data_IF_808462271785
#
_entry.id   IF_808462271785
#
_cell.length_a   1.000
_cell.length_b   1.000
_cell.length_c   1.000
_cell.angle_alpha   90.00
_cell.angle_beta   90.00
_cell.angle_gamma   90.00
#
_symmetry.space_group_name_H-M   'P 1'
#
loop_
_entity.id
_entity.type
_entity.pdbx_description
1 polymer ?
#
# COMPACT_ATOMS: atom_id res chain seq x y z
N UNK A 1 -31.02 9.43 24.76
CA UNK A 1 -30.21 8.88 23.60
C UNK A 1 -28.45 8.62 23.94
N UNK A 2 -28.91 6.83 23.96
CA UNK A 2 -27.87 6.24 24.81
C UNK A 2 -26.63 6.06 23.63
N UNK A 3 -25.48 6.73 23.95
CA UNK A 3 -24.15 6.62 23.33
C UNK A 3 -23.90 5.00 23.53
N UNK A 4 -24.28 4.38 22.92
CA UNK A 4 -24.17 2.35 22.59
C UNK A 4 -22.80 2.83 21.95
N UNK A 5 -21.75 3.24 22.83
CA UNK A 5 -20.00 2.87 21.69
C UNK A 5 -20.02 1.73 21.94
N UNK A 6 -20.11 0.57 21.16
CA UNK A 6 -19.48 -0.84 20.58
C UNK A 6 -18.10 -0.65 19.85
N UNK A 7 -17.34 -0.77 19.98
CA UNK A 7 -16.23 -0.92 19.35
C UNK A 7 -16.74 -1.70 17.84
N UNK A 8 -16.55 -0.60 16.57
CA UNK A 8 -16.96 -0.60 15.56
C UNK A 8 -15.18 -1.17 14.64
N UNK A 9 -15.16 -2.53 14.30
CA UNK A 9 -14.19 -2.57 13.16
C UNK A 9 -13.97 -1.51 12.43
N UNK A 10 -13.28 -0.84 12.11
CA UNK A 10 -13.01 -0.07 11.01
C UNK A 10 -11.99 0.26 9.84
N UNK A 11 -12.24 -0.51 8.88
CA UNK A 11 -11.57 -0.47 7.84
C UNK A 11 -11.71 0.50 6.80
N UNK A 12 -10.54 1.28 5.70
CA UNK A 12 -10.56 1.96 4.35
C UNK A 12 -10.35 2.01 3.10
N UNK A 13 -10.14 1.95 2.63
CA UNK A 13 -10.02 1.87 1.18
C UNK A 13 -9.81 2.93 0.21
N UNK A 14 -8.70 2.97 -0.95
CA UNK A 14 -8.79 4.04 -1.95
C UNK A 14 -8.79 3.39 -3.41
N UNK A 15 -9.80 3.87 -3.70
CA UNK A 15 -10.28 3.17 -5.09
C UNK A 15 -10.57 4.48 -6.04
N UNK A 16 -10.23 4.20 -7.38
CA UNK A 16 -10.85 4.77 -8.66
C UNK A 16 -11.93 3.33 -9.30
N UNK A 17 -12.67 4.01 -10.30
CA UNK A 17 -13.36 3.30 -11.07
C UNK A 17 -12.69 1.94 -11.77
N UNK A 18 -11.22 2.51 -12.63
CA UNK A 18 -10.21 1.09 -13.01
C UNK A 18 -9.93 0.13 -12.41
N UNK A 19 -9.92 0.49 -10.66
CA UNK A 19 -9.47 -0.62 -9.99
C UNK A 19 -10.43 -0.99 -8.79
N UNK A 20 -11.97 -1.18 -9.26
CA UNK A 20 -12.95 -1.09 -8.58
C UNK A 20 -13.16 -2.93 -8.67
N UNK A 21 -12.59 -3.32 -9.50
CA UNK A 21 -12.84 -4.96 -9.51
C UNK A 21 -11.77 -5.48 -8.64
N UNK A 22 -10.13 -5.29 -8.48
CA UNK A 22 -9.58 -5.40 -7.67
C UNK A 22 -9.73 -5.16 -6.33
N UNK A 23 -10.96 -3.93 -6.30
CA UNK A 23 -11.10 -3.50 -4.93
C UNK A 23 -12.26 -4.46 -4.37
N UNK A 24 -13.12 -5.08 -5.53
CA UNK A 24 -13.82 -6.08 -4.86
C UNK A 24 -13.43 -7.08 -4.60
N UNK A 25 -12.38 -8.18 -4.87
CA UNK A 25 -11.60 -9.04 -4.54
C UNK A 25 -11.28 -8.99 -3.01
N UNK A 26 -10.76 -8.05 -2.54
CA UNK A 26 -10.27 -7.37 -1.17
C UNK A 26 -11.62 -7.43 -0.38
N UNK A 27 -12.39 -6.82 -1.18
CA UNK A 27 -13.64 -6.55 -0.19
C UNK A 27 -14.48 -7.83 0.27
N UNK A 28 -14.49 -8.38 -1.07
CA UNK A 28 -15.00 -9.94 -0.72
C UNK A 28 -14.64 -10.66 0.14
N UNK A 29 -13.34 -10.93 0.09
CA UNK A 29 -12.14 -11.63 1.12
C UNK A 29 -12.05 -11.19 2.30
N UNK A 30 -12.03 -9.79 2.53
CA UNK A 30 -12.43 -9.19 3.94
C UNK A 30 -13.54 -9.61 4.87
N UNK A 31 -14.74 -9.65 4.11
CA UNK A 31 -15.87 -9.89 4.15
C UNK A 31 -16.34 -11.22 4.38
N UNK A 32 -15.70 -12.05 4.15
CA UNK A 32 -15.62 -13.74 4.05
C UNK A 32 -14.57 -13.96 5.72
N UNK A 33 -13.35 -13.03 5.77
CA UNK A 33 -12.94 -13.64 6.99
C UNK A 33 -13.14 -12.91 8.31
N UNK A 34 -14.52 -12.11 8.02
CA UNK A 34 -15.05 -11.32 9.27
C UNK A 34 -16.32 -11.52 9.59
N UNK A 35 -16.86 -12.62 9.02
CA UNK A 35 -18.09 -13.31 9.43
C UNK A 35 -18.60 -13.19 11.17
N UNK A 36 -17.43 -13.09 11.94
CA UNK A 36 -17.99 -13.44 13.62
C UNK A 36 -18.22 -11.68 14.16
N UNK A 37 -17.62 -10.79 13.10
CA UNK A 37 -17.59 -9.31 13.12
C UNK A 37 -19.01 -8.70 13.21
N UNK A 38 -20.06 -8.55 14.34
CA UNK A 38 -21.28 -7.70 14.40
C UNK A 38 -20.99 -6.06 13.61
N UNK A 39 -20.10 -5.89 14.09
CA UNK A 39 -19.96 -4.15 13.44
C UNK A 39 -19.07 -4.07 12.69
N UNK A 40 -18.62 -3.65 11.57
CA UNK A 40 -17.84 -3.61 10.55
C UNK A 40 -18.33 -2.47 9.58
N UNK A 41 -17.58 -1.23 10.02
CA UNK A 41 -17.85 -0.44 9.13
C UNK A 41 -16.01 -0.27 7.68
N UNK A 42 -16.98 -0.31 6.52
CA UNK A 42 -16.06 0.01 5.50
C UNK A 42 -16.13 1.41 4.88
N UNK A 43 -14.88 1.76 4.31
CA UNK A 43 -15.19 3.17 3.53
C UNK A 43 -14.08 2.82 2.07
N UNK A 44 -14.87 3.65 1.57
CA UNK A 44 -14.37 3.91 0.41
C UNK A 44 -14.07 5.08 -0.29
N UNK A 45 -12.40 5.73 0.34
CA UNK A 45 -12.21 6.74 -0.43
C UNK A 45 -12.36 6.64 -1.88
N UNK A 46 -13.21 7.46 -3.25
CA UNK A 46 -13.35 6.90 -4.25
C UNK A 46 -13.40 8.34 -4.92
N UNK A 47 -12.36 8.23 -6.06
CA UNK A 47 -12.03 8.75 -7.06
C UNK A 47 -12.94 8.80 -7.88
N UNK A 48 -14.34 9.20 -8.37
CA UNK A 48 -15.37 9.42 -9.67
C UNK A 48 -15.39 7.70 -10.12
N UNK A 49 -15.29 6.47 -8.99
CA UNK A 49 -16.07 5.37 -9.39
C UNK A 49 -17.97 5.33 -9.38
N UNK A 50 -17.50 4.47 -10.69
CA UNK A 50 -18.65 4.64 -11.63
C UNK A 50 -20.19 3.94 -11.36
N UNK A 51 -21.55 4.47 -11.24
CA UNK A 51 -22.21 4.11 -10.43
C UNK A 51 -22.75 2.79 -11.13
N UNK A 52 -22.13 2.00 -12.18
CA UNK A 52 -22.31 0.36 -12.20
C UNK A 52 -21.16 -0.09 -11.04
N UNK A 53 -20.15 0.49 -11.24
CA UNK A 53 -18.86 -0.15 -10.17
C UNK A 53 -19.73 -0.44 -9.12
N UNK A 54 -19.97 0.98 -8.58
CA UNK A 54 -20.57 1.00 -7.34
C UNK A 54 -21.90 -0.16 -6.68
N UNK A 55 -23.16 -0.24 -7.67
CA UNK A 55 -24.19 -1.02 -7.64
C UNK A 55 -23.16 -2.44 -7.60
N UNK A 56 -22.08 -3.21 -8.74
CA UNK A 56 -21.91 -4.51 -8.44
C UNK A 56 -21.25 -4.33 -6.69
N UNK A 57 -20.42 -3.54 -6.70
CA UNK A 57 -19.43 -3.67 -4.95
C UNK A 57 -20.84 -3.68 -4.30
N UNK A 58 -22.05 -2.78 -3.96
CA UNK A 58 -22.95 -2.99 -3.32
C UNK A 58 -23.49 -4.76 -2.68
N UNK A 59 -23.58 -5.09 -3.77
CA UNK A 59 -23.98 -6.32 -4.41
C UNK A 59 -23.09 -7.47 -3.28
N UNK A 60 -21.94 -6.99 -3.24
CA UNK A 60 -21.26 -8.05 -2.28
C UNK A 60 -21.08 -7.86 -1.42
N UNK A 61 -21.37 -6.01 -0.39
CA UNK A 61 -21.88 -6.34 0.80
C UNK A 61 -23.35 -6.43 1.39
N UNK A 62 -23.90 -6.52 0.67
CA UNK A 62 -25.20 -6.84 0.48
C UNK A 62 -25.21 -8.51 0.99
N UNK A 63 -24.57 -9.36 0.36
CA UNK A 63 -24.54 -10.47 0.49
C UNK A 63 -24.16 -10.64 1.98
N UNK A 64 -23.57 -9.74 2.71
CA UNK A 64 -22.89 -10.23 3.75
C UNK A 64 -23.30 -9.30 5.04
N UNK A 65 -24.42 -8.89 4.50
CA UNK A 65 -25.92 -7.89 5.56
C UNK A 65 -24.56 -6.51 5.83
N UNK A 66 -23.96 -6.52 4.83
CA UNK A 66 -22.96 -5.13 4.95
C UNK A 66 -23.46 -3.88 4.08
N UNK A 67 -22.85 -2.93 4.48
CA UNK A 67 -22.55 -1.58 3.74
C UNK A 67 -21.20 -1.00 3.40
N UNK A 68 -21.32 -0.36 2.31
CA UNK A 68 -20.26 0.33 1.75
C UNK A 68 -20.43 1.93 2.23
N UNK A 69 -19.23 2.38 3.31
CA UNK A 69 -19.72 3.87 3.44
C UNK A 69 -18.54 4.88 2.19
N UNK A 70 -19.39 5.31 1.20
CA UNK A 70 -18.25 5.96 -0.09
C UNK A 70 -17.99 7.38 0.51
N UNK A 71 -17.05 7.99 0.76
CA UNK A 71 -16.26 8.75 0.48
C UNK A 71 -15.87 9.72 -0.69
N UNK A 72 -16.25 10.67 -1.16
CA UNK A 72 -15.92 11.39 -2.45
C UNK A 72 -14.51 11.90 -2.31
N UNK A 73 -13.28 11.83 -2.75
CA UNK A 73 -12.47 11.89 -2.75
C UNK A 73 -11.99 13.66 -2.67
N UNK A 74 -11.62 14.36 -1.45
CA UNK A 74 -11.36 16.04 -1.41
C UNK A 74 -10.20 15.83 -2.92
N UNK A 75 -10.29 17.14 -3.18
CA UNK A 75 -9.19 17.90 -4.42
C UNK A 75 -7.71 17.91 -3.46
N UNK A 76 -6.97 16.92 -3.48
CA UNK A 76 -5.73 16.45 -2.72
C UNK A 76 -4.53 17.63 -3.44
N UNK A 77 -4.86 17.97 -4.50
CA UNK A 77 -4.18 19.09 -4.88
C UNK A 77 -4.34 20.28 -4.15
N UNK A 78 -5.47 20.81 -4.54
CA UNK A 78 -6.28 21.96 -3.44
C UNK A 78 -5.56 21.43 -1.89
N UNK A 79 -5.43 20.74 -1.51
CA UNK A 79 -5.15 20.09 0.35
C UNK A 79 -3.85 20.73 0.41
N UNK A 80 -3.30 20.34 -0.80
CA UNK A 80 -1.22 20.98 -0.52
C UNK A 80 -0.97 22.07 -0.93
N UNK A 81 -1.96 22.72 -1.79
CA UNK A 81 -1.62 23.96 -2.31
C UNK A 81 -0.53 24.14 -2.82
N UNK A 82 0.34 23.38 -3.20
CA UNK A 82 1.49 23.71 -4.49
C UNK A 82 1.32 22.47 -5.57
N UNK A 83 2.02 22.89 -6.58
CA UNK A 83 2.14 21.33 -7.43
C UNK A 83 2.66 19.94 -7.00
N UNK A 84 2.17 19.26 -6.79
CA UNK A 84 2.31 18.25 -6.77
C UNK A 84 3.29 16.82 -8.21
N UNK A 85 4.25 16.69 -7.89
CA UNK A 85 4.46 15.55 -9.06
C UNK A 85 3.84 14.42 -8.77
N UNK A 86 3.19 13.90 -9.87
CA UNK A 86 2.37 12.59 -10.20
C UNK A 86 2.89 12.06 -11.29
N UNK A 87 3.37 11.08 -11.35
CA UNK A 87 4.13 10.02 -12.13
C UNK A 87 3.06 9.84 -13.19
N UNK A 88 2.77 9.50 -14.30
CA UNK A 88 1.48 8.91 -15.07
C UNK A 88 0.93 7.41 -14.68
N UNK A 89 1.93 6.74 -14.03
CA UNK A 89 1.87 5.30 -13.41
C UNK A 89 1.45 5.11 -12.26
N UNK A 90 0.73 6.21 -11.61
CA UNK A 90 0.64 6.76 -10.67
C UNK A 90 -1.06 7.32 -10.52
N UNK A 91 -2.03 6.73 -9.23
CA UNK A 91 -3.11 7.34 -9.35
C UNK A 91 -3.16 8.11 -8.20
N UNK A 92 -3.82 9.34 -8.18
CA UNK A 92 -4.32 10.86 -7.65
C UNK A 92 -4.52 10.07 -6.28
N UNK A 93 -5.54 9.08 -6.20
CA UNK A 93 -5.93 8.22 -5.39
C UNK A 93 -5.28 7.83 -4.21
N UNK A 94 -4.05 7.44 -4.54
CA UNK A 94 -3.24 7.10 -3.62
C UNK A 94 -3.08 8.28 -2.13
N UNK A 95 -2.86 9.20 -2.68
CA UNK A 95 -2.35 10.80 -2.04
C UNK A 95 -3.24 10.92 -0.57
N UNK A 96 -4.59 10.54 -1.00
CA UNK A 96 -5.62 10.58 -0.01
C UNK A 96 -5.20 9.99 0.95
N UNK A 97 -4.47 9.04 1.36
CA UNK A 97 -3.49 8.62 2.56
C UNK A 97 -3.81 9.28 3.69
N UNK A 98 -2.73 10.06 3.17
CA UNK A 98 -1.93 11.15 4.06
C UNK A 98 -2.57 12.04 4.30
N UNK A 99 -4.49 11.86 4.29
CA UNK A 99 -5.02 13.24 4.96
C UNK A 99 -6.37 11.81 5.20
N UNK A 100 -5.99 11.04 5.87
CA UNK A 100 -6.82 9.98 5.84
C UNK A 100 -7.75 10.57 7.40
N UNK A 101 -7.15 10.76 8.03
CA UNK A 101 -7.41 11.61 9.71
C UNK A 101 -8.13 13.40 9.55
N UNK A 102 -8.00 13.31 7.98
CA UNK A 102 -9.13 15.12 7.57
C UNK A 102 -10.17 14.66 6.86
N UNK A 103 -10.18 13.39 6.25
CA UNK A 103 -11.28 12.75 5.35
C UNK A 103 -12.02 12.35 6.02
N UNK A 104 -11.64 11.53 7.05
CA UNK A 104 -12.82 10.12 7.55
C UNK A 104 -13.30 10.64 8.59
N UNK A 105 -14.64 10.00 8.72
CA UNK A 105 -15.73 10.74 9.94
C UNK A 105 -15.08 10.86 11.46
N UNK A 106 -15.51 11.98 11.91
CA UNK A 106 -14.98 12.64 13.21
C UNK A 106 -14.93 11.97 14.41
N UNK A 107 -15.64 10.69 14.41
CA UNK A 107 -16.05 9.37 15.57
C UNK A 107 -14.94 8.24 14.92
N UNK A 108 -14.62 8.52 13.99
CA UNK A 108 -13.42 7.19 13.56
C UNK A 108 -12.12 7.71 14.18
N UNK A 109 -11.99 7.25 15.17
CA UNK A 109 -10.51 7.69 15.96
C UNK A 109 -9.22 6.09 15.77
N UNK A 110 -9.59 5.22 15.32
CA UNK A 110 -9.04 4.03 14.74
C UNK A 110 -9.03 3.66 13.80
N UNK A 111 -8.57 3.36 12.38
CA UNK A 111 -8.59 2.93 11.27
C UNK A 111 -7.52 2.01 10.53
N UNK A 112 -8.12 1.00 10.08
CA UNK A 112 -6.89 0.04 9.02
C UNK A 112 -7.38 0.16 7.65
N UNK A 113 -6.13 0.95 6.90
CA UNK A 113 -6.03 1.23 6.28
C UNK A 113 -5.98 -0.03 5.25
N UNK A 114 -6.24 -0.35 4.32
CA UNK A 114 -5.75 -1.33 3.42
C UNK A 114 -5.98 -0.94 1.89
N UNK A 115 -4.82 -1.64 1.04
CA UNK A 115 -5.11 -0.90 -0.50
C UNK A 115 -5.52 -2.44 -0.97
N UNK A 116 -6.33 -1.61 -2.67
CA UNK A 116 -7.43 -2.48 -3.24
C UNK A 116 -6.48 -3.97 -3.31
N UNK A 117 -5.59 -4.09 -3.78
CA UNK A 117 -4.58 -5.40 -4.28
C UNK A 117 -4.31 -6.41 -3.26
N UNK A 118 -5.12 -6.60 -2.78
CA UNK A 118 -4.78 -7.29 -1.77
C UNK A 118 -6.23 -8.74 -1.63
N UNK A 119 -5.66 -10.00 -1.10
CA UNK A 119 -6.70 -11.03 -0.75
C UNK A 119 -5.97 -11.24 0.68
N UNK A 120 -7.38 -10.71 1.75
CA UNK A 120 -7.24 -11.96 3.23
C UNK A 120 -7.94 -12.83 3.27
N UNK A 121 -6.26 -13.46 3.74
CA UNK A 121 -7.10 -15.65 3.99
C UNK A 121 -7.19 -15.44 5.25
N UNK A 122 -6.85 -14.77 6.26
CA UNK A 122 -7.44 -15.03 7.62
C UNK A 122 -8.00 -13.80 8.23
N UNK A 123 -8.38 -13.81 9.24
CA UNK A 123 -9.23 -12.62 10.09
C UNK A 123 -8.46 -11.91 10.73
N UNK A 124 -8.79 -10.60 10.85
CA UNK A 124 -7.70 -9.18 10.84
C UNK A 124 -7.59 -8.68 12.56
N UNK A 125 -8.38 -9.62 13.32
CA UNK A 125 -8.64 -10.33 14.55
C UNK A 125 -7.30 -8.89 15.42
N UNK A 126 -6.18 -9.94 15.17
CA UNK A 126 -4.87 -9.42 15.42
C UNK A 126 -4.57 -7.97 14.94
N UNK A 127 -4.46 -7.56 13.68
CA UNK A 127 -3.88 -6.20 13.54
C UNK A 127 -5.04 -5.12 13.88
N UNK A 128 -6.43 -5.57 13.64
CA UNK A 128 -6.98 -4.69 14.62
C UNK A 128 -7.20 -4.64 15.58
N UNK A 129 -6.58 -5.36 16.72
CA UNK A 129 -5.91 -4.90 18.12
C UNK A 129 -4.65 -4.94 18.82
N UNK A 130 -3.99 -4.60 17.26
CA UNK A 130 -2.69 -4.21 17.76
C UNK A 130 -2.80 -2.62 17.82
N UNK A 131 -1.28 -2.83 19.04
CA UNK A 131 -1.34 -1.82 20.37
C UNK A 131 -0.58 -0.40 19.71
N UNK A 132 -1.03 0.48 18.88
CA UNK A 132 -0.42 0.99 18.44
C UNK A 132 0.56 2.27 19.45
N UNK A 133 0.22 1.97 21.00
CA UNK A 133 0.54 2.93 21.92
C UNK A 133 0.75 4.60 21.26
N UNK A 134 1.78 5.32 21.64
CA UNK A 134 2.03 6.35 21.20
C UNK A 134 2.45 6.33 20.20
N UNK A 135 1.93 5.35 19.11
CA UNK A 135 2.68 5.49 17.73
C UNK A 135 1.14 6.09 16.58
N UNK A 136 1.85 7.04 15.22
CA UNK A 136 0.62 7.35 14.44
C UNK A 136 0.15 5.94 13.82
N UNK A 137 0.81 4.89 13.20
CA UNK A 137 0.42 4.02 12.80
C UNK A 137 1.61 2.50 12.70
N UNK A 138 0.86 1.54 12.32
CA UNK A 138 1.77 0.37 12.32
C UNK A 138 2.01 -0.19 10.74
N UNK A 139 2.97 -0.40 10.65
CA UNK A 139 3.42 -1.02 9.16
C UNK A 139 4.14 -2.49 9.02
N UNK A 140 4.49 -3.06 8.22
CA UNK A 140 5.41 -3.56 7.80
C UNK A 140 6.67 -3.13 6.93
N UNK A 141 7.80 -3.86 7.61
CA UNK A 141 9.32 -3.03 7.04
C UNK A 141 9.92 -4.11 5.72
N UNK A 142 9.72 -2.98 4.91
CA UNK A 142 10.03 -3.89 3.23
C UNK A 142 11.42 -3.73 3.11
N UNK A 143 12.43 -3.48 3.87
CA UNK A 143 14.18 -3.71 4.26
C UNK A 143 14.38 -2.73 3.37
N UNK A 144 14.58 -1.98 2.70
CA UNK A 144 15.35 -0.54 2.14
C UNK A 144 16.34 -0.52 2.71
N UNK A 145 17.61 -0.07 2.11
CA UNK A 145 18.93 0.32 2.29
C UNK A 145 18.70 1.40 2.80
N UNK A 146 19.61 2.19 3.82
CA UNK A 146 20.12 3.14 4.53
C UNK A 146 19.88 4.46 3.27
N UNK A 147 20.33 3.99 2.02
CA UNK A 147 20.47 5.29 0.86
C UNK A 147 19.39 5.93 0.03
N UNK A 148 18.24 4.81 0.48
CA UNK A 148 16.82 4.91 0.58
C UNK A 148 16.07 6.19 1.53
N UNK A 149 16.18 5.96 2.86
CA UNK A 149 15.96 6.69 3.96
C UNK A 149 16.68 7.69 3.76
N UNK A 150 17.92 8.51 2.87
CA UNK A 150 18.23 9.53 3.05
C UNK A 150 18.33 10.41 1.79
N UNK A 151 16.94 10.07 1.06
CA UNK A 151 16.58 10.52 0.14
C UNK A 151 14.99 11.05 -0.17
N UNK A 152 14.60 10.44 1.43
CA UNK A 152 13.66 11.21 2.20
C UNK A 152 14.00 12.41 3.21
N UNK A 153 15.31 12.56 3.35
CA UNK A 153 15.97 13.46 4.35
C UNK A 153 15.43 12.93 5.97
N UNK A 154 15.19 12.12 6.00
CA UNK A 154 15.36 11.27 7.27
C UNK A 154 16.47 9.93 7.88
N UNK A 155 16.67 9.75 9.12
CA UNK A 155 18.32 9.68 9.77
C UNK A 155 18.10 8.08 8.65
N UNK A 156 19.46 7.80 8.47
CA UNK A 156 20.07 6.80 7.28
C UNK A 156 19.55 5.42 8.04
N UNK A 157 19.69 5.34 9.69
CA UNK A 157 19.57 4.11 10.44
C UNK A 157 18.26 3.98 10.84
N UNK A 158 17.09 3.45 10.11
CA UNK A 158 15.73 3.13 10.10
C UNK A 158 15.56 2.04 9.25
N UNK A 159 14.59 1.42 9.61
CA UNK A 159 13.28 0.62 8.63
C UNK A 159 12.59 1.63 7.47
N UNK A 160 12.40 0.82 6.66
CA UNK A 160 11.49 1.30 5.49
C UNK A 160 9.94 1.01 5.39
N UNK A 161 8.84 1.10 5.63
CA UNK A 161 8.20 0.94 5.33
C UNK A 161 7.05 0.87 3.91
N UNK A 162 6.05 -0.42 4.06
CA UNK A 162 5.51 -0.70 2.71
C UNK A 162 4.14 0.38 3.36
N UNK A 163 3.31 0.92 3.07
CA UNK A 163 1.90 1.63 3.32
C UNK A 163 0.76 0.71 2.22
N UNK A 164 0.83 -0.72 2.16
CA UNK A 164 -0.44 -1.04 1.61
C UNK A 164 -1.10 -1.57 2.74
N UNK A 165 -1.09 -2.19 3.85
CA UNK A 165 -1.32 -2.25 5.18
C UNK A 165 -1.06 -1.19 6.46
N UNK A 166 -2.05 -0.80 6.86
CA UNK A 166 -1.66 0.33 8.03
C UNK A 166 -3.09 0.23 8.95
N UNK A 167 -2.77 -0.08 10.28
CA UNK A 167 -3.63 0.46 11.32
C UNK A 167 -3.05 1.84 11.98
N UNK A 168 -4.17 2.68 11.71
CA UNK A 168 -3.59 4.03 12.26
C UNK A 168 -4.68 4.91 13.57
N UNK A 169 -3.88 5.44 14.28
CA UNK A 169 -4.52 6.24 15.39
C UNK A 169 -4.64 7.42 14.92
N UNK A 170 -6.19 7.60 14.38
CA UNK A 170 -6.86 8.87 13.48
C UNK A 170 -6.90 9.56 15.04
N UNK A 171 -7.68 9.61 15.86
CA UNK A 171 -7.01 10.53 16.69
C UNK A 171 -5.68 11.45 17.00
N UNK A 172 -4.97 10.45 17.26
CA UNK A 172 -3.27 11.08 17.61
C UNK A 172 -2.88 12.30 16.33
N UNK A 173 -3.27 11.29 15.29
CA UNK A 173 -2.65 11.71 13.83
C UNK A 173 -3.62 13.58 14.00
N UNK A 174 -5.10 13.14 14.23
CA UNK A 174 -5.91 14.82 14.07
C UNK A 174 -4.99 15.67 15.00
N UNK A 175 -4.91 15.14 16.26
CA UNK A 175 -4.51 15.93 17.65
C UNK A 175 -3.05 16.83 17.45
N UNK A 176 -1.98 15.84 16.40
CA UNK A 176 -0.81 16.22 16.21
C UNK A 176 -0.59 16.86 14.75
N UNK A 177 -1.74 16.73 14.20
CA UNK A 177 -1.72 17.67 12.73
C UNK A 177 -0.92 17.20 11.66
N UNK A 178 -1.29 15.45 11.06
CA UNK A 178 -0.75 14.80 10.18
C UNK A 178 -0.64 15.56 8.94
N UNK A 179 -1.93 15.52 8.98
CA UNK A 179 -2.15 15.87 7.47
C UNK A 179 -1.37 17.12 7.00
N UNK A 180 -1.04 18.49 7.68
CA UNK A 180 -0.55 19.77 7.88
C UNK A 180 0.77 19.47 7.52
N UNK A 181 1.58 18.13 8.73
CA UNK A 181 2.89 17.68 8.42
C UNK A 181 3.10 17.15 7.18
N UNK A 182 2.28 16.31 6.35
CA UNK A 182 2.41 16.05 4.86
C UNK A 182 2.61 17.18 4.23
N UNK A 183 1.70 17.89 4.31
CA UNK A 183 1.66 19.48 3.57
C UNK A 183 3.01 19.97 3.36
N UNK A 184 3.39 20.40 4.26
CA UNK A 184 4.90 20.97 4.45
C UNK A 184 6.34 20.12 4.41
N UNK A 185 5.90 18.61 4.28
CA UNK A 185 7.22 17.97 3.61
C UNK A 185 6.67 17.86 2.48
N UNK A 186 5.81 18.15 1.51
CA UNK A 186 5.45 17.88 0.21
C UNK A 186 6.62 19.02 -0.19
N UNK A 187 5.78 20.46 0.18
CA UNK A 187 6.41 21.99 -0.52
C UNK A 187 7.93 21.56 -0.19
N UNK A 188 8.24 20.97 1.17
CA UNK A 188 10.02 21.68 1.21
C UNK A 188 10.81 20.56 0.62
N UNK A 189 9.94 19.55 -0.11
CA UNK A 189 10.42 18.94 -1.20
C UNK A 189 10.11 19.03 -2.77
N UNK A 190 9.57 20.44 -2.82
CA UNK A 190 9.27 21.18 -4.28
C UNK A 190 8.15 20.57 -5.10
N UNK A 191 7.37 19.71 -4.43
CA UNK A 191 6.25 18.98 -4.85
C UNK A 191 6.64 17.63 -5.40
N UNK A 192 7.68 17.20 -5.39
CA UNK A 192 8.75 15.73 -5.70
C UNK A 192 8.71 15.06 -4.55
N UNK A 193 7.72 13.96 -4.30
CA UNK A 193 7.64 13.06 -3.27
C UNK A 193 9.06 11.49 -3.42
N UNK A 194 9.59 11.35 -3.23
CA UNK A 194 10.65 10.25 -3.50
C UNK A 194 9.51 8.95 -3.13
N UNK A 195 9.16 8.27 -4.20
CA UNK A 195 7.94 7.25 -3.55
C UNK A 195 6.91 7.42 -2.91
N UNK A 196 6.28 8.44 -3.40
CA UNK A 196 4.83 8.93 -3.75
C UNK A 196 4.49 8.86 -2.13
N UNK A 197 3.32 8.46 -2.09
CA UNK A 197 2.80 8.50 0.03
C UNK A 197 3.40 8.09 0.39
N UNK A 198 3.74 6.98 0.40
CA UNK A 198 4.69 5.98 1.21
C UNK A 198 5.78 6.54 1.81
N UNK A 199 6.42 7.28 0.35
CA UNK A 199 7.56 8.04 1.47
C UNK A 199 7.59 8.83 1.92
N UNK A 200 6.44 9.93 1.54
CA UNK A 200 5.90 11.14 2.76
C UNK A 200 5.48 10.38 4.03
N UNK A 201 4.30 9.60 4.34
CA UNK A 201 4.28 8.62 5.51
C UNK A 201 5.79 8.30 6.28
N UNK A 202 6.47 7.50 5.85
CA UNK A 202 8.05 7.06 6.37
C UNK A 202 8.76 8.49 6.67
N UNK A 203 8.43 9.77 5.73
CA UNK A 203 9.41 10.52 6.13
C UNK A 203 8.57 11.09 7.39
N UNK A 204 7.29 11.85 7.56
CA UNK A 204 6.44 12.57 8.33
C UNK A 204 6.28 11.55 9.59
N UNK A 205 5.80 10.57 9.51
CA UNK A 205 6.09 9.73 11.06
C UNK A 205 7.27 8.98 11.42
N UNK A 206 8.30 9.21 10.78
CA UNK A 206 9.55 8.61 11.63
C UNK A 206 9.89 8.26 12.82
N UNK A 207 9.95 7.48 13.35
CA UNK A 207 10.99 7.45 14.76
C UNK A 207 8.78 6.87 15.77
N UNK A 208 7.61 6.96 14.85
CA UNK A 208 6.58 7.13 15.33
C UNK A 208 5.86 6.12 14.70
N UNK A 209 6.12 4.89 14.10
CA UNK A 209 5.53 3.66 13.17
C UNK A 209 6.15 2.60 13.76
N UNK A 210 5.17 1.92 14.24
CA UNK A 210 4.81 0.76 14.84
C UNK A 210 5.90 -0.69 13.79
N UNK A 211 5.73 -1.85 14.35
CA UNK A 211 6.43 -2.83 13.54
C UNK A 211 5.74 -3.47 13.47
N UNK A 212 4.76 -3.92 12.38
CA UNK A 212 3.90 -5.08 11.89
C UNK A 212 5.14 -6.10 11.94
N UNK A 213 4.19 -7.65 12.33
CA UNK A 213 4.73 -8.96 11.48
C UNK A 213 4.30 -9.08 9.96
N UNK A 214 5.41 -9.77 9.39
CA UNK A 214 5.17 -9.56 7.88
C UNK A 214 4.56 -10.67 7.42
N UNK A 215 3.47 -11.14 8.26
CA UNK A 215 2.25 -12.02 7.43
C UNK A 215 1.34 -11.19 7.45
N UNK A 216 1.32 -10.07 7.83
CA UNK A 216 0.12 -8.88 7.56
C UNK A 216 0.12 -8.26 6.23
N UNK A 217 1.21 -8.39 5.47
CA UNK A 217 0.97 -7.46 4.41
C UNK A 217 2.55 -8.24 3.36
N UNK A 218 1.64 -9.92 3.06
CA UNK A 218 3.34 -10.74 2.28
C UNK A 218 2.89 -10.55 1.00
N UNK A 219 3.86 -9.32 0.35
CA UNK A 219 4.10 -9.08 -1.00
C UNK A 219 4.87 -9.47 -2.25
N UNK A 220 4.31 -9.89 -3.21
CA UNK A 220 4.97 -10.64 -4.59
C UNK A 220 6.73 -10.66 -4.57
N UNK A 221 6.91 -9.40 -4.02
CA UNK A 221 9.26 -9.64 -3.92
C UNK A 221 9.11 -10.45 -2.60
N UNK A 222 8.62 -11.02 -2.19
CA UNK A 222 9.10 -12.48 -0.83
C UNK A 222 8.58 -13.40 -1.23
N UNK A 223 7.78 -13.53 -2.22
CA UNK A 223 7.49 -14.67 -3.24
C UNK A 223 8.49 -14.91 -4.23
N UNK A 224 9.35 -14.35 -4.67
CA UNK A 224 10.14 -14.21 -5.96
C UNK A 224 11.67 -14.50 -5.18
N UNK A 225 12.03 -14.32 -3.99
CA UNK A 225 13.91 -14.58 -3.25
C UNK A 225 13.13 -15.40 -1.95
N UNK A 226 14.71 -16.50 -1.73
CA UNK A 226 14.36 -16.58 -0.18
C UNK A 226 14.70 -16.08 0.46
N UNK A 227 14.86 -16.06 1.85
CA UNK A 227 15.32 -14.95 3.23
C UNK A 227 16.72 -14.19 2.43
N UNK A 228 17.66 -15.31 2.30
CA UNK A 228 19.17 -14.99 2.15
C UNK A 228 19.34 -14.04 0.66
N UNK A 229 18.30 -14.64 -0.02
CA UNK A 229 18.47 -13.43 -1.27
C UNK A 229 18.13 -12.36 -1.11
N UNK A 230 16.67 -12.35 -0.36
CA UNK A 230 16.19 -11.31 -0.15
C UNK A 230 17.13 -10.24 0.34
N UNK A 231 17.64 -9.96 1.51
CA UNK A 231 18.44 -9.65 2.23
C UNK A 231 19.73 -9.34 1.06
N UNK A 232 19.96 -9.82 0.07
CA UNK A 232 21.82 -9.62 -0.89
C UNK A 232 20.82 -8.69 -2.08
N UNK A 233 19.87 -8.65 -2.24
CA UNK A 233 19.07 -8.13 -2.85
C UNK A 233 18.53 -6.65 -2.50
N UNK A 234 18.32 -6.30 -1.25
CA UNK A 234 17.68 -5.38 -0.23
C UNK A 234 18.81 -4.26 0.28
N UNK A 235 19.88 -4.59 0.95
CA UNK A 235 20.96 -4.23 1.86
C UNK A 235 20.00 -4.11 3.18
N UNK A 236 19.15 -4.37 3.81
CA UNK A 236 18.77 -3.45 5.06
C UNK A 236 19.92 -3.28 6.04
N UNK A 237 19.31 -2.05 6.53
CA UNK A 237 20.06 -2.07 8.27
C UNK A 237 19.41 -3.01 9.32
N UNK A 238 18.00 -3.31 9.02
CA UNK A 238 17.21 -4.04 10.13
C UNK A 238 16.11 -4.84 8.95
N UNK A 239 16.06 -6.10 9.67
CA UNK A 239 14.95 -7.07 8.80
C UNK A 239 14.48 -7.85 9.72
N UNK A 240 13.22 -8.74 9.18
CA UNK A 240 12.70 -9.70 10.28
C UNK A 240 13.99 -11.09 9.69
N UNK A 241 13.73 -11.32 11.44
CA UNK A 241 14.33 -13.12 11.32
C UNK A 241 13.79 -13.33 10.33
N UNK A 242 14.67 -15.11 10.31
CA UNK A 242 14.51 -16.10 8.68
C UNK A 242 13.25 -16.32 9.10
N UNK A 243 13.16 -16.81 9.93
CA UNK A 243 11.52 -17.56 11.29
C UNK A 243 10.54 -16.56 10.50
N UNK A 244 10.29 -15.25 11.07
CA UNK A 244 9.46 -14.72 10.55
C UNK A 244 9.21 -14.74 9.29
N UNK A 245 10.34 -14.36 8.27
CA UNK A 245 9.99 -14.29 6.61
C UNK A 245 9.42 -15.52 6.21
N UNK A 246 10.12 -16.47 6.80
CA UNK A 246 9.84 -18.20 6.44
C UNK A 246 8.49 -18.83 7.04
N UNK A 247 7.90 -18.10 7.98
CA UNK A 247 6.73 -18.13 8.17
C UNK A 247 5.50 -17.26 7.87
N UNK A 248 5.72 -16.36 7.36
CA UNK A 248 5.02 -15.29 6.89
C UNK A 248 4.54 -15.94 5.01
N UNK A 249 5.74 -16.44 4.92
CA UNK A 249 5.14 -16.88 2.84
C UNK A 249 4.71 -18.01 3.33
N UNK A 250 4.89 -19.14 4.43
CA UNK A 250 3.79 -20.71 4.65
C UNK A 250 2.40 -19.80 4.56
N UNK A 251 2.13 -18.98 6.00
CA UNK A 251 0.76 -18.89 5.83
C UNK A 251 0.36 -17.61 6.25
N UNK A 252 0.45 -16.60 4.77
CA UNK A 252 0.67 -15.48 5.06
C UNK A 252 -1.37 -15.26 5.69
N UNK A 253 -1.17 -14.10 5.97
CA UNK A 253 -2.57 -12.90 6.91
C UNK A 253 -3.41 -12.59 5.55
N UNK A 254 -2.72 -11.65 5.02
CA UNK A 254 -2.50 -11.15 3.72
C UNK A 254 -1.79 -11.29 2.80
N UNK A 255 -2.22 -11.40 1.33
CA UNK A 255 -1.34 -11.71 0.32
C UNK A 255 -1.58 -10.22 -0.04
N UNK A 256 -0.20 -9.85 -0.45
CA UNK A 256 -0.66 -7.89 -1.29
C UNK A 256 0.37 -8.20 -2.88
N UNK A 257 -0.75 -8.13 -3.90
CA UNK A 257 -0.01 -8.08 -5.02
C UNK A 257 0.81 -7.30 -5.74
N UNK A 258 1.52 -6.40 -4.76
CA UNK A 258 2.65 -5.58 -5.62
C UNK A 258 3.47 -6.25 -6.80
N UNK A 259 4.06 -5.44 -7.41
CA UNK A 259 4.60 -5.51 -8.51
C UNK A 259 6.09 -5.32 -8.28
N UNK A 260 6.87 -6.35 -8.78
CA UNK A 260 8.28 -6.02 -8.94
C UNK A 260 9.17 -6.44 -10.18
N UNK A 261 10.42 -6.30 -10.33
CA UNK A 261 11.40 -6.37 -11.32
C UNK A 261 11.00 -7.94 -11.74
N UNK A 262 10.92 -9.00 -11.15
CA UNK A 262 11.19 -10.03 -11.07
C UNK A 262 9.55 -10.98 -11.20
N UNK A 263 8.90 -10.34 -10.38
CA UNK A 263 7.46 -10.93 -10.62
C UNK A 263 6.17 -9.50 -11.08
N UNK A 264 6.37 -9.38 -12.37
CA UNK A 264 5.72 -7.83 -13.08
C UNK A 264 4.37 -8.02 -13.42
N UNK A 265 3.53 -9.60 -13.34
CA UNK A 265 2.53 -9.98 -13.74
C UNK A 265 1.53 -9.52 -12.64
N UNK A 266 -0.05 -9.38 -12.19
CA UNK A 266 -0.85 -9.33 -11.42
C UNK A 266 -1.85 -10.65 -11.85
N UNK A 267 -2.50 -10.92 -10.65
CA UNK A 267 -3.46 -11.87 -10.52
C UNK A 267 -4.82 -11.48 -11.28
N UNK A 268 -5.07 -10.61 -11.70
CA UNK A 268 -6.27 -10.33 -12.79
C UNK A 268 -5.85 -9.58 -14.45
N UNK A 269 -4.37 -10.27 -14.23
CA UNK A 269 -4.09 -10.04 -15.83
C UNK A 269 -4.25 -11.83 -16.18
N UNK A 270 -4.16 -12.02 -17.32
CA UNK A 270 -3.97 -12.96 -18.11
C UNK A 270 -2.29 -13.62 -18.07
N UNK A 271 -2.50 -14.73 -17.76
CA UNK A 271 -1.03 -15.53 -17.94
C UNK A 271 -0.24 -15.06 -16.51
N UNK A 272 -0.79 -14.74 -14.98
CA UNK A 272 -0.09 -14.42 -14.02
C UNK A 272 0.37 -15.60 -13.65
N UNK A 273 2.10 -15.57 -13.22
CA UNK A 273 2.88 -16.45 -12.56
C UNK A 273 2.74 -16.65 -11.18
N UNK A 274 1.91 -15.41 -10.50
CA UNK A 274 2.08 -14.89 -8.76
C UNK A 274 2.02 -16.62 -8.13
N UNK A 275 2.63 -16.85 -7.20
CA UNK A 275 2.31 -18.43 -6.62
C UNK A 275 0.87 -18.02 -5.83
N UNK A 276 -0.04 -17.09 -5.60
CA UNK A 276 -1.03 -17.18 -4.68
C UNK A 276 -2.01 -16.39 -5.98
N UNK A 277 -1.30 -16.34 -7.37
CA UNK A 277 -2.96 -16.27 -8.10
C UNK A 277 -4.00 -16.98 -8.10
N UNK A 278 -4.46 -18.26 -7.87
CA UNK A 278 -5.27 -19.30 -7.47
C UNK A 278 -5.96 -18.40 -6.06
N UNK A 279 -5.36 -17.56 -5.19
CA UNK A 279 -6.38 -17.11 -4.09
C UNK A 279 -7.03 -16.11 -4.73
N UNK A 280 -6.52 -15.28 -5.48
CA UNK A 280 -7.30 -14.05 -6.47
C UNK A 280 -8.58 -14.20 -7.23
N UNK A 281 -7.80 -15.38 -8.04
CA UNK A 281 -8.71 -15.89 -9.07
C UNK A 281 -9.66 -16.43 -8.09
N UNK A 282 -9.75 -17.51 -7.02
CA UNK A 282 -10.39 -17.62 -6.58
C UNK A 282 -11.79 -16.86 -5.41
N UNK A 283 -11.28 -15.64 -5.36
CA UNK A 283 -12.24 -14.89 -4.55
C UNK A 283 -12.68 -14.05 -5.62
N UNK A 284 -11.85 -13.96 -6.80
CA UNK A 284 -13.00 -13.01 -7.97
C UNK A 284 -13.96 -13.89 -8.52
N UNK A 285 -14.25 -15.39 -8.67
CA UNK A 285 -14.91 -15.94 -8.66
C UNK A 285 -16.24 -15.64 -7.86
N UNK A 286 -16.27 -15.13 -6.83
CA UNK A 286 -17.66 -14.55 -6.12
C UNK A 286 -17.99 -13.73 -6.25
N UNK A 287 -17.38 -12.80 -7.20
CA UNK A 287 -17.78 -10.93 -7.18
C UNK A 287 -18.67 -10.76 -8.54
N UNK A 288 -18.97 -10.06 -8.57
CA UNK A 288 -20.17 -9.54 -9.93
C UNK A 288 -18.82 -9.27 -11.26
N UNK A 289 -17.31 -9.44 -10.84
CA UNK A 289 -16.45 -9.31 -12.15
C UNK A 289 -16.79 -10.95 -12.89
N UNK A 290 -17.11 -11.77 -12.46
CA UNK A 290 -16.53 -13.55 -12.69
C UNK A 290 -16.41 -13.88 -14.09
N UNK A 291 -17.34 -13.04 -14.97
CA UNK A 291 -17.44 -13.44 -16.15
C UNK A 291 -16.94 -12.05 -16.85
N UNK A 292 -16.08 -10.75 -16.49
CA UNK A 292 -15.74 -9.79 -17.10
C UNK A 292 -14.03 -10.93 -17.53
N UNK A 293 -13.34 -10.29 -18.86
CA UNK A 293 -12.43 -10.89 -19.06
C UNK A 293 -10.99 -10.27 -17.93
N UNK A 294 -10.28 -11.27 -18.05
CA UNK A 294 -8.94 -10.67 -17.27
C UNK A 294 -8.13 -10.21 -18.05
N UNK A 295 -7.42 -8.38 -17.97
CA UNK A 295 -6.80 -7.61 -18.03
C UNK A 295 -5.80 -8.31 -19.21
N UNK A 296 -5.29 -7.50 -20.06
CA UNK A 296 -4.25 -8.04 -21.17
C UNK A 296 -2.80 -7.67 -20.16
N UNK A 297 -1.87 -8.05 -20.21
CA UNK A 297 -0.26 -8.04 -19.78
C UNK A 297 -0.13 -7.14 -20.72
N UNK A 298 -0.15 -6.09 -20.17
CA UNK A 298 0.24 -4.96 -21.27
C UNK A 298 1.80 -4.32 -20.55
N UNK A 299 2.64 -5.12 -19.87
CA UNK A 299 3.86 -4.33 -19.17
C UNK A 299 4.50 -3.14 -19.62
N UNK A 300 5.11 -2.23 -19.09
CA UNK A 300 5.67 -1.34 -19.82
C UNK A 300 6.97 -1.95 -19.95
N UNK A 301 7.48 -1.45 -21.53
CA UNK A 301 8.41 -1.84 -22.18
C UNK A 301 9.63 -2.04 -21.68
N UNK A 302 10.06 -0.66 -20.90
CA UNK A 302 11.56 -0.69 -20.49
C UNK A 302 11.46 -1.94 -19.03
N UNK A 303 10.70 -2.21 -18.08
CA UNK A 303 10.50 -2.97 -17.12
C UNK A 303 10.45 -4.38 -17.82
N UNK A 304 9.46 -4.55 -18.73
CA UNK A 304 9.47 -5.86 -19.42
C UNK A 304 10.87 -6.61 -20.07
N UNK A 305 11.72 -5.43 -20.68
CA UNK A 305 12.94 -5.85 -20.92
C UNK A 305 13.43 -6.16 -19.72
N UNK A 306 13.76 -5.45 -18.87
CA UNK A 306 14.51 -5.76 -17.68
C UNK A 306 14.39 -6.66 -16.68
N UNK A 307 12.93 -7.47 -16.65
CA UNK A 307 12.26 -8.32 -16.13
C UNK A 307 13.19 -9.72 -17.12
N UNK A 308 12.56 -9.52 -18.58
CA UNK A 308 12.86 -10.63 -19.20
C UNK A 308 14.65 -11.16 -19.38
N UNK A 309 15.35 -10.02 -18.77
CA UNK A 309 16.88 -10.01 -19.26
C UNK A 309 17.09 -10.69 -17.57
N UNK A 310 16.30 -10.47 -16.09
CA UNK A 310 16.24 -11.11 -15.30
C UNK A 310 16.40 -12.28 -15.08
N UNK A 311 15.49 -12.72 -15.91
CA UNK A 311 15.17 -14.33 -16.00
C UNK A 311 16.32 -14.95 -17.06
N UNK A 312 16.63 -14.47 -17.75
CA UNK A 312 17.87 -14.89 -18.75
C UNK A 312 19.25 -15.09 -18.14
N UNK A 313 19.37 -14.68 -17.31
CA UNK A 313 20.61 -14.74 -16.17
C UNK A 313 20.81 -15.35 -15.23
N UNK A 314 21.72 -15.91 -14.78
CA UNK A 314 21.70 -17.09 -13.25
C UNK A 314 21.16 -15.57 -12.38
N UNK A 315 20.10 -16.30 -11.70
CA UNK A 315 19.72 -15.67 -10.34
C UNK A 315 20.54 -15.12 -9.38
N UNK A 316 21.61 -15.75 -9.07
CA UNK A 316 22.38 -14.82 -7.72
C UNK A 316 23.28 -13.51 -9.01
N UNK A 317 23.39 -13.31 -10.03
CA UNK A 317 23.95 -12.31 -10.83
C UNK A 317 22.71 -11.72 -11.26
N UNK A 318 21.51 -11.63 -11.35
CA UNK A 318 20.32 -10.84 -10.91
C UNK A 318 20.08 -10.17 -10.01
N UNK A 319 19.90 -10.84 -8.90
CA UNK A 319 19.88 -10.14 -7.58
C UNK A 319 21.41 -9.43 -7.43
N UNK A 320 22.68 -9.97 -7.71
CA UNK A 320 24.05 -8.75 -7.46
C UNK A 320 23.15 -7.56 -8.78
N UNK A 321 23.38 -7.69 -9.89
CA UNK A 321 22.93 -6.33 -10.37
C UNK A 321 22.03 -5.64 -9.89
N UNK A 322 20.46 -5.74 -9.68
CA UNK A 322 19.41 -6.07 -9.11
C UNK A 322 19.81 -5.00 -7.91
N UNK A 323 20.47 -5.24 -6.72
CA UNK A 323 20.94 -5.10 -6.07
C UNK A 323 21.72 -3.72 -5.71
N UNK A 324 22.75 -3.37 -6.85
CA UNK A 324 23.22 -2.22 -7.38
C UNK A 324 22.48 -1.04 -7.73
N UNK A 325 21.20 -1.13 -8.34
CA UNK A 325 20.23 -0.87 -8.97
C UNK A 325 19.74 0.13 -7.76
N UNK A 326 19.33 -0.97 -7.01
CA UNK A 326 18.26 -0.18 -5.47
C UNK A 326 19.32 0.65 -4.54
N UNK A 327 20.33 0.14 -4.94
CA UNK A 327 21.50 0.72 -3.55
C UNK A 327 22.09 1.90 -3.85
N UNK A 328 22.05 2.68 -5.43
CA UNK A 328 23.19 3.35 -5.73
C UNK A 328 22.04 4.02 -6.95
N UNK A 329 21.43 3.23 -7.79
CA UNK A 329 21.02 4.07 -9.05
C UNK A 329 19.91 4.77 -8.90
N UNK A 330 18.85 4.01 -8.00
CA UNK A 330 17.59 4.94 -7.69
C UNK A 330 17.63 5.78 -6.49
N UNK A 331 18.61 5.52 -5.84
CA UNK A 331 18.70 7.43 -4.54
C UNK A 331 19.46 8.02 -5.49
N UNK A 332 20.13 7.88 -6.53
CA UNK A 332 20.94 8.56 -6.73
C UNK A 332 20.11 9.35 -7.97
N UNK A 333 19.03 8.74 -8.92
CA UNK A 333 17.71 9.13 -9.56
C UNK A 333 17.29 10.18 -8.77
N UNK A 334 16.50 9.99 -7.76
CA UNK A 334 15.94 10.41 -6.69
C UNK A 334 16.34 12.11 -6.19
N UNK A 335 18.07 11.77 -5.90
CA UNK A 335 18.83 12.88 -5.33
C UNK A 335 18.78 13.99 -6.84
N UNK A 336 18.98 13.51 -7.63
CA UNK A 336 18.79 14.08 -9.29
C UNK A 336 17.67 15.10 -9.42
N UNK A 337 16.46 13.71 -9.21
CA UNK A 337 14.91 14.39 -9.31
C UNK A 337 14.85 15.82 -8.03
N UNK A 338 15.20 15.48 -7.21
CA UNK A 338 14.75 16.72 -5.79
C UNK A 338 15.78 18.01 -6.68
N UNK A 339 16.93 17.85 -7.01
CA UNK A 339 17.83 19.18 -7.30
C UNK A 339 17.19 19.64 -8.67
N UNK A 340 16.61 18.59 -9.20
CA UNK A 340 15.61 19.63 -10.72
C UNK A 340 14.29 19.95 -10.26
N UNK A 341 13.59 19.41 -9.26
CA UNK A 341 12.33 19.77 -8.72
C UNK A 341 12.88 21.57 -7.92
N UNK A 342 13.53 21.75 -6.72
CA UNK A 342 14.28 22.76 -6.55
C UNK A 342 14.66 24.02 -7.24
N UNK A 343 15.05 23.67 -8.46
CA UNK A 343 15.84 24.23 -9.71
C UNK A 343 14.45 25.10 -10.07
N UNK A 344 13.42 24.35 -10.62
CA UNK A 344 12.17 24.90 -11.46
C UNK A 344 11.22 26.21 -10.62
N UNK A 345 10.95 25.75 -8.65
CA UNK A 345 10.81 26.57 -8.06
C UNK A 345 11.35 27.70 -7.59
N UNK A 346 12.30 27.62 -7.92
CA UNK A 346 13.16 29.05 -7.98
C UNK A 346 13.64 30.16 -8.85
N UNK A 347 12.59 29.38 -10.15
CA UNK A 347 12.71 30.24 -11.31
C UNK A 347 11.35 30.64 -11.96
N UNK A 348 10.41 30.74 -10.59
CA UNK A 348 8.86 31.12 -10.57
C UNK A 348 8.54 32.17 -9.03
#
# INVERSE_FOLDING_TARGET
>A
MIIVGGFYYEFFFLSDDKFAEIFAVALETLYEQHNHVKRLRVFLIENNVSIESKKKLNIIAEKFERRIEYIPMPNIRKMIGTDLYIPNTLNMVDFARLFACDILPSDVEKAVQLDCDIVVRHPLDDLWNFDLKDNYCAMINEGHNSKMRTVLNIPADGMYFNSGVVPMNLKKMREDKIGEKCVNYIKNMHGYVPINAQGVMNAVMDGRIGLLSPKFNVYSLMYAFTYNEYLKLRRPNYYYSREEYENALADPIIVHYMTCFYLDERPWMKECKHPMTKDFLSARSKTPWVNDTLWDNMPNFSRKIYCDFCHMIPKPLAIWISSLIYEYYLPARHIWMKKKFARSDSNT
#
